data_IF_304954090942
#
_entry.id   IF_304954090942
#
_cell.length_a   1.000
_cell.length_b   1.000
_cell.length_c   1.000
_cell.angle_alpha   90.00
_cell.angle_beta   90.00
_cell.angle_gamma   90.00
#
_symmetry.space_group_name_H-M   'P 1'
#
loop_
_entity.id
_entity.type
_entity.pdbx_description
1 polymer ?
#
# COMPACT_ATOMS: atom_id res chain seq x y z
N UNK A 1 0.27 -21.49 11.29
CA UNK A 1 1.08 -20.21 12.10
C UNK A 1 2.25 -20.41 11.18
N UNK A 2 2.93 -19.33 11.01
CA UNK A 2 4.02 -19.69 10.47
C UNK A 2 5.41 -18.66 11.94
N UNK A 3 6.35 -19.28 11.31
CA UNK A 3 7.85 -18.77 12.59
C UNK A 3 8.19 -17.82 11.87
N UNK A 4 8.51 -16.55 12.39
CA UNK A 4 9.42 -15.97 11.93
C UNK A 4 10.53 -15.05 12.84
N UNK A 5 11.69 -15.27 13.24
CA UNK A 5 12.02 -14.67 13.94
C UNK A 5 11.87 -15.04 15.45
N UNK A 6 11.41 -16.31 15.87
CA UNK A 6 10.47 -16.85 17.52
C UNK A 6 9.37 -16.26 17.19
N UNK A 7 8.58 -14.96 16.78
CA UNK A 7 7.49 -15.25 16.17
C UNK A 7 6.48 -15.95 15.29
N UNK A 8 5.33 -15.81 16.40
CA UNK A 8 4.29 -17.14 15.47
C UNK A 8 3.48 -16.04 15.01
N UNK A 9 3.43 -15.90 13.71
CA UNK A 9 2.75 -14.97 12.82
C UNK A 9 1.11 -16.07 12.43
N UNK A 10 0.14 -16.02 12.87
CA UNK A 10 -1.30 -16.56 12.40
C UNK A 10 -1.35 -16.76 10.66
N UNK A 11 -1.41 -17.56 10.11
CA UNK A 11 -2.25 -17.70 9.00
C UNK A 11 -3.11 -16.79 7.98
N UNK A 12 -3.81 -16.76 8.53
CA UNK A 12 -5.23 -15.54 8.05
C UNK A 12 -4.00 -14.16 8.31
N UNK A 13 -3.35 -13.33 9.37
CA UNK A 13 -2.82 -11.63 9.21
C UNK A 13 -1.81 -12.60 8.21
N UNK A 14 -0.93 -13.16 7.77
CA UNK A 14 0.00 -13.35 6.30
C UNK A 14 -1.13 -12.78 5.19
N UNK A 15 -2.45 -14.03 5.16
CA UNK A 15 -3.04 -13.67 3.94
C UNK A 15 -3.79 -12.15 4.15
N UNK A 16 -4.27 -11.90 4.51
CA UNK A 16 -4.50 -10.36 5.22
C UNK A 16 -3.58 -9.31 4.79
N UNK A 17 -2.66 -9.24 4.81
CA UNK A 17 -1.54 -8.57 4.81
C UNK A 17 -1.06 -8.77 3.10
N UNK A 18 -1.33 -9.60 2.57
CA UNK A 18 -1.11 -10.04 1.33
C UNK A 18 -2.22 -9.63 0.54
N UNK A 19 -3.63 -9.62 0.52
CA UNK A 19 -4.44 -8.78 0.77
C UNK A 19 -4.89 -7.64 0.25
N UNK A 20 -3.65 -7.11 1.56
CA UNK A 20 -4.33 -6.03 0.98
C UNK A 20 -3.12 -4.97 0.20
N UNK A 21 -1.92 -6.10 0.24
CA UNK A 21 -1.25 -5.63 -0.93
C UNK A 21 -1.71 -5.84 -2.13
N UNK A 22 -2.50 -6.35 -2.61
CA UNK A 22 -3.16 -6.49 -3.92
C UNK A 22 -4.43 -5.68 -4.56
N UNK A 23 -5.18 -4.95 -2.72
CA UNK A 23 -5.77 -4.22 -3.18
C UNK A 23 -5.09 -2.96 -3.58
N UNK A 24 -3.77 -2.75 -2.93
CA UNK A 24 -3.14 -1.12 -2.92
C UNK A 24 -2.55 -1.12 -4.21
N UNK A 25 -2.17 -2.16 -5.34
CA UNK A 25 -1.90 -2.59 -6.68
C UNK A 25 -3.31 -2.42 -7.63
N UNK A 26 -4.34 -2.67 -6.63
CA UNK A 26 -5.80 -2.70 -7.70
C UNK A 26 -6.28 -0.80 -7.47
N UNK A 27 -6.12 -0.56 -6.31
CA UNK A 27 -6.75 1.10 -5.92
C UNK A 27 -5.69 1.78 -6.74
N UNK A 28 -4.40 1.45 -7.20
CA UNK A 28 -3.36 2.62 -8.26
C UNK A 28 -4.26 2.62 -9.22
N UNK A 29 -4.04 1.11 -9.61
CA UNK A 29 -4.70 0.90 -11.09
C UNK A 29 -5.82 1.86 -11.44
N UNK A 30 -7.10 1.77 -10.68
CA UNK A 30 -7.88 2.45 -10.56
C UNK A 30 -8.29 4.06 -10.61
N UNK A 31 -6.99 4.52 -9.79
CA UNK A 31 -7.18 5.80 -9.08
C UNK A 31 -5.81 6.35 -10.38
N UNK A 32 -4.88 5.63 -11.30
CA UNK A 32 -4.58 6.15 -12.83
C UNK A 32 -5.78 6.09 -14.17
N UNK A 33 -6.81 4.99 -14.12
CA UNK A 33 -7.38 4.79 -14.83
C UNK A 33 -8.79 6.19 -15.02
N UNK A 34 -9.07 6.61 -13.65
CA UNK A 34 -9.79 7.50 -13.03
C UNK A 34 -9.20 8.83 -13.85
N UNK A 35 -7.82 8.80 -13.08
CA UNK A 35 -6.88 10.53 -13.68
C UNK A 35 -7.18 10.25 -15.21
N UNK A 36 -7.24 9.67 -16.21
CA UNK A 36 -7.07 9.22 -17.25
C UNK A 36 -8.17 9.41 -18.04
N UNK A 37 -9.41 9.08 -17.98
CA UNK A 37 -10.79 10.02 -17.98
C UNK A 37 -10.88 11.38 -17.42
N UNK A 38 -10.41 11.52 -16.42
CA UNK A 38 -10.63 13.45 -16.47
C UNK A 38 -9.70 13.94 -17.11
N UNK A 39 -8.73 13.47 -17.76
CA UNK A 39 -7.78 14.56 -18.53
C UNK A 39 -8.02 14.12 -19.67
N UNK A 40 -9.14 13.20 -20.56
CA UNK A 40 -9.56 12.41 -21.81
C UNK A 40 -7.55 11.91 -22.07
N UNK A 41 -7.30 11.00 -21.19
CA UNK A 41 -6.22 10.63 -21.82
C UNK A 41 -6.47 9.41 -21.86
N UNK A 42 -5.83 8.63 -23.10
CA UNK A 42 -5.63 7.12 -23.10
C UNK A 42 -4.62 6.75 -22.06
N UNK A 43 -5.86 5.49 -20.84
CA UNK A 43 -4.71 5.09 -19.79
C UNK A 43 -3.88 4.08 -20.89
N UNK A 44 -3.59 3.68 -21.65
CA UNK A 44 -2.56 2.76 -22.19
C UNK A 44 -2.67 1.24 -21.11
N UNK A 45 -1.61 0.43 -21.72
CA UNK A 45 -1.61 -0.85 -21.59
C UNK A 45 -1.24 -1.01 -20.11
N UNK A 46 -1.80 -2.13 -19.29
CA UNK A 46 -1.42 -2.52 -17.99
C UNK A 46 0.86 -2.51 -17.92
N UNK A 47 0.41 -3.00 -18.78
CA UNK A 47 2.59 -3.89 -18.70
C UNK A 47 3.11 -2.63 -18.21
N UNK A 48 3.07 -1.53 -19.08
CA UNK A 48 3.31 -0.68 -19.30
C UNK A 48 4.25 0.33 -17.58
N UNK A 49 3.13 0.02 -16.79
CA UNK A 49 3.30 1.02 -15.48
C UNK A 49 3.37 -0.20 -14.10
N UNK A 50 3.36 -1.89 -14.31
CA UNK A 50 3.46 -2.38 -13.26
C UNK A 50 4.29 -2.16 -12.14
N UNK A 51 5.71 -1.16 -12.58
CA UNK A 51 6.82 -0.89 -11.42
C UNK A 51 6.24 0.01 -10.66
N UNK A 52 5.65 0.87 -11.08
CA UNK A 52 5.03 2.05 -10.78
C UNK A 52 4.00 1.73 -9.27
N UNK A 53 2.94 0.88 -10.17
CA UNK A 53 2.16 -0.17 -9.13
C UNK A 53 2.37 -0.57 -7.72
N UNK A 54 3.20 -1.53 -8.53
CA UNK A 54 4.11 -2.27 -7.20
C UNK A 54 4.69 -1.31 -6.28
N UNK A 55 5.35 -0.57 -6.99
CA UNK A 55 6.05 0.41 -5.98
C UNK A 55 5.20 1.53 -5.18
N UNK A 56 4.03 2.22 -5.25
CA UNK A 56 3.40 2.48 -4.70
C UNK A 56 2.98 1.72 -3.44
N UNK A 57 2.75 0.61 -4.36
CA UNK A 57 1.71 -0.40 -3.49
C UNK A 57 2.58 -0.88 -2.47
N UNK A 58 3.83 -1.07 -2.05
CA UNK A 58 4.74 -1.71 -1.42
C UNK A 58 5.49 -0.44 -0.50
N UNK A 59 5.32 0.39 -0.78
CA UNK A 59 5.21 1.65 -0.31
C UNK A 59 4.43 2.18 1.39
N UNK A 60 3.20 1.82 0.59
CA UNK A 60 2.03 2.26 1.54
C UNK A 60 1.73 1.29 2.27
N UNK A 61 2.27 -0.30 1.77
CA UNK A 61 2.26 -1.42 2.85
C UNK A 61 3.03 -1.34 3.74
N UNK A 62 4.43 -1.21 3.31
CA UNK A 62 5.83 -1.22 4.46
C UNK A 62 5.55 -0.06 5.50
N UNK A 63 4.59 0.72 5.06
CA UNK A 63 3.89 1.77 6.03
C UNK A 63 3.08 1.61 7.07
N UNK A 64 2.12 0.66 6.68
CA UNK A 64 0.80 -0.17 7.30
C UNK A 64 1.44 -0.97 7.94
N UNK A 65 2.45 -2.02 7.85
CA UNK A 65 3.56 -2.69 8.42
C UNK A 65 4.38 -2.16 9.96
N UNK A 66 4.69 -1.02 9.73
CA UNK A 66 5.32 -0.22 10.59
C UNK A 66 4.82 0.31 11.55
N UNK A 67 3.48 0.86 11.45
CA UNK A 67 2.71 1.37 12.39
C UNK A 67 1.98 0.16 12.70
N UNK A 68 1.90 -0.94 12.49
CA UNK A 68 0.89 -2.02 12.96
C UNK A 68 -0.45 -2.17 12.50
N UNK A 69 -0.89 -2.15 11.68
CA UNK A 69 -2.11 -2.38 10.92
C UNK A 69 -2.14 -3.50 11.43
N UNK A 70 -1.65 -4.45 11.55
CA UNK A 70 -1.71 -6.28 11.53
C UNK A 70 -1.33 -6.56 13.13
N UNK A 71 -1.12 -5.60 14.18
CA UNK A 71 -1.28 -6.21 15.28
C UNK A 71 -2.43 -6.34 16.05
N UNK A 72 -2.49 -7.11 17.40
CA UNK A 72 -3.27 -7.72 17.95
C UNK A 72 -4.30 -7.30 18.66
N UNK A 73 -4.16 -6.09 18.56
CA UNK A 73 -5.32 -4.61 19.01
C UNK A 73 -5.84 -4.30 18.24
N UNK A 74 -5.10 -3.89 16.93
CA UNK A 74 -6.30 -3.20 15.61
C UNK A 74 -7.17 -4.66 15.07
N UNK A 75 -6.55 -6.17 14.96
CA UNK A 75 -7.43 -7.02 14.45
C UNK A 75 -8.71 -7.44 15.29
N UNK A 76 -8.08 -6.65 16.78
CA UNK A 76 -10.01 -6.82 17.74
C UNK A 76 -10.86 -5.51 18.12
N UNK A 77 -9.99 -4.43 16.78
CA UNK A 77 -10.63 -3.10 17.44
C UNK A 77 -10.59 -1.98 16.00
N UNK A 78 -12.25 -1.97 16.04
CA UNK A 78 -11.82 -1.05 13.92
C UNK A 78 -11.48 -0.09 14.59
N UNK A 79 -11.46 0.60 15.84
CA UNK A 79 -11.25 2.16 15.81
C UNK A 79 -9.85 2.25 16.15
N UNK A 80 -9.10 1.20 16.83
CA UNK A 80 -7.47 0.85 16.94
C UNK A 80 -7.26 0.47 15.13
N UNK A 81 -7.63 -0.24 14.72
CA UNK A 81 -7.55 -0.53 12.98
C UNK A 81 -7.12 0.75 12.14
N UNK A 82 -8.73 1.54 12.48
CA UNK A 82 -8.56 2.98 11.32
C UNK A 82 -7.75 3.93 11.73
N UNK A 83 -7.52 4.22 13.08
CA UNK A 83 -6.26 4.99 13.61
C UNK A 83 -4.86 4.73 12.84
N UNK A 84 -5.07 2.92 13.53
CA UNK A 84 -3.71 2.89 12.29
C UNK A 84 -3.46 3.27 10.73
N UNK A 85 -4.58 2.76 10.44
CA UNK A 85 -4.76 2.54 9.03
C UNK A 85 -4.42 4.51 8.52
N UNK A 86 -5.23 5.43 8.81
CA UNK A 86 -5.00 6.78 8.70
C UNK A 86 -3.67 7.28 8.95
N UNK A 87 -2.82 7.04 10.06
CA UNK A 87 -1.34 6.91 10.47
C UNK A 87 -0.77 6.45 9.22
N UNK A 88 -0.77 4.99 8.89
CA UNK A 88 -0.29 4.57 7.46
C UNK A 88 0.15 5.14 6.30
N UNK A 89 -1.24 5.67 5.99
CA UNK A 89 -1.51 6.39 4.63
C UNK A 89 -1.09 7.37 4.69
N UNK A 90 -1.17 8.60 5.67
CA UNK A 90 -0.36 9.59 6.00
C UNK A 90 1.04 9.95 5.53
N UNK A 91 1.99 8.83 6.29
CA UNK A 91 2.98 8.04 6.25
C UNK A 91 3.76 7.79 5.09
N UNK A 92 2.86 6.68 4.40
CA UNK A 92 2.91 6.26 3.51
C UNK A 92 3.47 7.22 1.94
N UNK A 93 2.25 8.26 1.68
CA UNK A 93 1.95 9.26 1.14
C UNK A 93 2.92 10.36 1.16
N UNK A 94 3.52 10.35 2.57
CA UNK A 94 4.95 11.48 2.94
C UNK A 94 5.73 10.90 2.15
N UNK A 95 5.78 9.32 2.32
CA UNK A 95 6.95 8.47 2.22
C UNK A 95 7.47 8.90 0.62
N UNK A 96 6.43 8.58 -0.17
CA UNK A 96 6.14 8.39 -1.67
C UNK A 96 6.19 9.60 -2.31
N UNK A 97 5.93 11.14 -1.59
CA UNK A 97 5.96 12.37 -1.74
C UNK A 97 7.88 12.69 -1.69
N UNK A 98 8.44 12.35 -0.80
CA UNK A 98 10.14 12.16 -0.34
C UNK A 98 10.62 11.51 -1.42
N UNK A 99 10.34 9.92 -1.81
CA UNK A 99 10.85 9.35 -3.20
C UNK A 99 10.52 9.86 -4.37
N UNK A 100 9.26 10.80 -4.44
CA UNK A 100 8.77 11.35 -6.00
C UNK A 100 9.86 12.66 -6.37
N UNK A 101 10.42 13.37 -5.03
CA UNK A 101 11.12 14.49 -4.89
C UNK A 101 12.59 13.93 -5.16
N UNK A 102 12.93 12.89 -4.84
CA UNK A 102 14.03 12.38 -4.87
C UNK A 102 14.40 11.92 -6.11
N UNK A 103 13.64 10.74 -6.95
CA UNK A 103 14.12 10.07 -7.81
C UNK A 103 13.15 10.72 -8.54
N UNK A 104 12.82 12.24 -9.12
CA UNK A 104 12.64 12.73 -10.52
C UNK A 104 13.96 13.55 -10.66
N UNK A 105 14.29 12.98 -11.09
CA UNK A 105 15.36 13.89 -12.50
C UNK A 105 14.32 13.93 -13.70
N UNK A 106 14.10 15.22 -13.89
CA UNK A 106 13.98 15.86 -15.17
C UNK A 106 14.02 15.30 -16.17
N UNK A 107 12.96 14.28 -16.54
CA UNK A 107 12.69 13.78 -18.29
C UNK A 107 11.49 14.17 -18.47
#
# INVERSE_FOLDING_TARGET
MIRLFKHYIPNAVLLLGLLDLGLLVLASEIAWQWRAVQIGMDAGALGGRGWALLGTAMVIWLAMIAVGVYGPYALRSLRFAGARVLVAISLGIIALAVIDFIIRSDV
#
